data_IF_167278049931
#
_entry.id   IF_167278049931
#
_cell.length_a   1.000
_cell.length_b   1.000
_cell.length_c   1.000
_cell.angle_alpha   90.00
_cell.angle_beta   90.00
_cell.angle_gamma   90.00
#
_symmetry.space_group_name_H-M   'P 1'
#
loop_
_entity.id
_entity.type
_entity.pdbx_description
1 polymer ?
#
# COMPACT_ATOMS: atom_id res chain seq x y z
N UNK A 1 67.27 15.95 -8.46
CA UNK A 1 66.19 16.23 -7.84
C UNK A 1 65.10 16.33 -9.49
N UNK A 2 64.33 14.74 -9.06
CA UNK A 2 63.53 15.18 -10.44
C UNK A 2 62.45 14.52 -9.84
N UNK A 3 61.51 14.95 -9.46
CA UNK A 3 59.85 14.62 -8.92
C UNK A 3 58.56 14.06 -9.64
N UNK A 4 59.28 13.11 -10.50
CA UNK A 4 58.35 12.58 -11.65
C UNK A 4 58.35 11.18 -11.44
N UNK A 5 58.69 10.50 -10.42
CA UNK A 5 58.36 8.89 -10.43
C UNK A 5 57.68 8.53 -9.38
N UNK A 6 56.60 9.08 -8.42
CA UNK A 6 55.77 9.22 -6.93
C UNK A 6 54.23 8.96 -7.77
N UNK A 7 54.14 9.50 -8.81
CA UNK A 7 52.31 10.02 -9.22
C UNK A 7 51.94 9.47 -9.53
N UNK A 8 52.65 7.37 -9.61
CA UNK A 8 51.56 7.04 -10.63
C UNK A 8 51.27 5.30 -9.65
N UNK A 9 50.75 5.87 -8.39
CA UNK A 9 50.45 4.57 -7.48
C UNK A 9 49.27 5.30 -6.57
N UNK A 10 48.44 6.23 -6.96
CA UNK A 10 47.59 6.71 -6.44
C UNK A 10 46.39 7.06 -6.84
N UNK A 11 46.45 6.97 -8.09
CA UNK A 11 45.36 7.32 -8.91
C UNK A 11 44.25 6.10 -9.36
N UNK A 12 44.26 5.13 -9.01
CA UNK A 12 42.84 3.89 -9.09
C UNK A 12 42.04 3.76 -7.71
N UNK A 13 41.96 4.36 -6.98
CA UNK A 13 40.84 4.18 -5.62
C UNK A 13 40.00 5.77 -5.61
N UNK A 14 39.39 6.06 -6.50
CA UNK A 14 38.21 7.16 -6.60
C UNK A 14 36.99 6.89 -7.47
N UNK A 15 37.32 6.17 -8.61
CA UNK A 15 36.48 5.85 -9.94
C UNK A 15 35.85 4.59 -9.91
N UNK A 16 35.43 3.99 -8.22
CA UNK A 16 34.37 2.61 -8.44
C UNK A 16 33.54 2.78 -7.34
N UNK A 17 33.00 3.87 -6.90
CA UNK A 17 31.44 4.22 -5.68
C UNK A 17 30.44 4.50 -6.86
N UNK A 18 30.21 5.01 -7.78
CA UNK A 18 29.22 5.55 -8.35
C UNK A 18 28.43 5.12 -9.65
N UNK A 19 28.81 3.68 -9.07
CA UNK A 19 28.12 2.73 -10.69
C UNK A 19 27.07 2.01 -9.97
N UNK A 20 27.24 1.96 -8.72
CA UNK A 20 26.16 1.00 -7.80
C UNK A 20 24.38 1.68 -7.55
N UNK A 21 24.76 3.13 -7.54
CA UNK A 21 23.49 3.65 -7.40
C UNK A 21 22.41 3.75 -8.85
N UNK A 22 23.43 3.41 -9.88
CA UNK A 22 22.14 3.80 -10.96
C UNK A 22 21.57 2.21 -11.75
N UNK A 23 21.87 1.31 -10.63
CA UNK A 23 21.59 -0.30 -11.09
C UNK A 23 20.49 -0.58 -10.15
N UNK A 24 20.26 0.15 -8.73
CA UNK A 24 19.04 -0.15 -8.00
C UNK A 24 17.96 1.05 -8.82
N UNK A 25 18.18 1.53 -9.51
CA UNK A 25 16.77 2.50 -10.02
C UNK A 25 16.36 1.77 -11.66
N UNK A 26 16.96 0.90 -11.63
CA UNK A 26 16.62 0.24 -12.73
C UNK A 26 15.61 -0.93 -12.55
N UNK A 27 15.50 -1.63 -11.74
CA UNK A 27 14.64 -2.60 -11.08
C UNK A 27 13.07 -1.82 -11.36
N UNK A 28 12.53 -0.66 -11.26
CA UNK A 28 11.32 -0.50 -10.97
C UNK A 28 10.35 -0.08 -12.16
N UNK A 29 11.11 -0.82 -13.24
CA UNK A 29 9.84 -1.20 -14.87
C UNK A 29 8.81 -2.53 -13.92
N UNK A 30 8.13 -2.19 -13.11
CA UNK A 30 7.23 -2.64 -13.13
C UNK A 30 6.12 -3.25 -14.64
N UNK A 31 6.10 -4.17 -15.06
CA UNK A 31 5.54 -4.58 -16.07
C UNK A 31 3.90 -4.53 -16.49
N UNK A 32 3.83 -3.62 -17.53
CA UNK A 32 2.77 -3.12 -17.53
C UNK A 32 1.46 -4.39 -17.69
N UNK A 33 1.42 -4.91 -16.55
CA UNK A 33 -0.50 -5.66 -16.43
C UNK A 33 -1.03 -5.10 -16.33
N UNK A 34 -1.67 -4.28 -17.33
CA UNK A 34 -3.02 -3.41 -17.61
C UNK A 34 -4.31 -4.75 -17.80
N UNK A 35 -4.07 -6.10 -17.19
CA UNK A 35 -5.53 -6.38 -16.54
C UNK A 35 -5.51 -5.29 -15.99
N UNK A 36 -7.01 -5.39 -16.29
CA UNK A 36 -7.93 -4.31 -15.65
C UNK A 36 -8.49 -4.80 -14.02
N UNK A 37 -7.95 -5.13 -13.20
CA UNK A 37 -7.78 -6.11 -11.67
C UNK A 37 -8.55 -5.33 -11.06
N UNK A 38 -9.57 -6.37 -11.41
CA UNK A 38 -11.26 -6.23 -10.62
C UNK A 38 -10.60 -6.22 -9.03
N UNK A 39 -10.91 -5.21 -8.62
CA UNK A 39 -10.11 -4.14 -7.26
C UNK A 39 -10.49 -5.51 -5.96
N UNK A 40 -9.53 -6.55 -5.81
CA UNK A 40 -9.73 -7.84 -5.13
C UNK A 40 -9.21 -7.05 -3.95
N UNK A 41 -10.08 -7.69 -2.41
CA UNK A 41 -10.20 -7.28 -1.39
C UNK A 41 -8.59 -7.55 -0.71
N UNK A 42 -8.04 -8.20 -1.05
CA UNK A 42 -6.70 -8.46 -0.73
C UNK A 42 -5.58 -7.70 -1.38
N UNK A 43 -5.78 -6.90 -2.30
CA UNK A 43 -5.01 -5.77 -2.76
C UNK A 43 -5.20 -4.36 -2.09
N UNK A 44 -6.60 -3.73 -1.84
CA UNK A 44 -7.32 -3.25 -1.23
C UNK A 44 -6.87 -2.93 0.14
N UNK A 45 -6.96 -4.54 1.16
CA UNK A 45 -6.23 -4.38 2.30
C UNK A 45 -4.88 -4.18 2.42
N UNK A 46 -4.26 -4.55 1.77
CA UNK A 46 -2.47 -4.15 1.46
C UNK A 46 -2.65 -3.15 0.93
N UNK A 47 -2.86 -2.37 -0.07
CA UNK A 47 -3.17 -0.76 0.10
C UNK A 47 -3.65 0.15 1.27
N UNK A 48 -4.38 -0.29 2.27
CA UNK A 48 -4.84 0.50 3.27
C UNK A 48 -4.10 -0.16 4.13
N UNK A 49 -3.60 -0.99 4.59
CA UNK A 49 -2.64 -1.24 5.56
C UNK A 49 -1.47 -0.05 5.37
N UNK A 50 -0.87 -0.26 4.02
CA UNK A 50 0.38 0.53 4.10
C UNK A 50 0.37 1.84 4.06
N UNK A 51 -1.25 2.58 3.94
CA UNK A 51 -1.90 4.01 3.98
C UNK A 51 -1.84 3.66 5.50
N UNK A 52 -2.09 3.17 6.27
CA UNK A 52 -2.26 3.72 7.67
C UNK A 52 -1.00 3.35 8.80
N UNK A 53 0.00 2.34 7.73
CA UNK A 53 1.50 2.65 7.97
C UNK A 53 2.19 3.88 7.74
N UNK A 54 1.73 4.23 6.83
CA UNK A 54 2.45 5.51 6.34
C UNK A 54 1.95 6.80 7.23
N UNK A 55 0.59 6.93 7.90
CA UNK A 55 0.30 7.49 8.49
C UNK A 55 0.65 7.52 9.91
N UNK A 56 1.33 6.38 9.98
CA UNK A 56 1.58 5.94 11.36
C UNK A 56 0.69 5.77 12.54
N UNK A 57 -0.80 5.13 12.42
CA UNK A 57 -1.69 4.81 12.81
C UNK A 57 -1.45 3.84 13.54
N UNK A 58 -1.52 3.43 14.63
CA UNK A 58 -1.76 2.04 15.17
C UNK A 58 -3.08 1.19 15.00
N UNK A 59 -2.80 0.58 13.99
CA UNK A 59 -4.37 -0.59 13.85
C UNK A 59 -3.85 -2.09 14.34
N UNK A 60 -5.33 -2.65 15.15
CA UNK A 60 -4.86 -3.89 15.59
C UNK A 60 -5.20 -5.42 14.59
N UNK A 61 -6.53 -4.86 13.75
CA UNK A 61 -6.88 -5.88 12.43
C UNK A 61 -7.40 -4.87 11.03
N UNK A 62 -7.26 -5.44 10.07
CA UNK A 62 -7.97 -4.94 8.77
C UNK A 62 -8.84 -6.02 8.20
N UNK A 63 -9.47 -5.97 7.98
CA UNK A 63 -10.52 -7.21 7.14
C UNK A 63 -11.40 -6.43 5.98
N UNK A 64 -11.42 -6.89 5.37
CA UNK A 64 -11.99 -6.51 3.66
C UNK A 64 -12.92 -7.47 2.54
N UNK A 65 -13.66 -7.00 2.79
CA UNK A 65 -14.82 -7.67 1.67
C UNK A 65 -15.45 -7.19 0.23
N UNK A 66 -16.13 -7.53 -0.49
CA UNK A 66 -16.44 -7.27 -1.43
C UNK A 66 -18.07 -7.05 -1.66
N UNK A 67 -18.34 -5.58 -1.77
CA UNK A 67 -19.96 -4.96 -1.66
C UNK A 67 -20.78 -5.33 -2.41
N UNK A 68 -19.97 -5.83 -3.63
CA UNK A 68 -20.69 -5.94 -5.05
C UNK A 68 -21.38 -4.55 -5.84
N UNK A 69 -20.80 -3.45 -5.11
CA UNK A 69 -20.88 -2.36 -6.06
C UNK A 69 -19.87 -1.58 -6.83
N UNK A 70 -20.40 -0.90 -7.80
CA UNK A 70 -19.14 -0.17 -8.59
C UNK A 70 -18.90 1.14 -8.73
N UNK A 71 -17.92 1.48 -8.75
CA UNK A 71 -18.20 3.00 -8.65
C UNK A 71 -16.98 3.53 -9.65
N UNK A 72 -17.21 4.15 -10.66
CA UNK A 72 -16.30 4.48 -11.83
C UNK A 72 -15.56 3.47 -12.72
N UNK A 73 -16.49 2.45 -12.92
CA UNK A 73 -15.99 1.22 -13.20
C UNK A 73 -14.64 0.55 -12.70
N UNK A 74 -14.93 0.94 -11.22
CA UNK A 74 -13.88 -0.17 -10.14
C UNK A 74 -15.03 -1.00 -8.88
N UNK A 75 -14.64 -2.07 -8.57
CA UNK A 75 -15.55 -3.18 -7.75
C UNK A 75 -15.01 -2.18 -6.49
N UNK A 76 -16.30 -2.00 -5.89
CA UNK A 76 -16.29 -0.77 -4.70
C UNK A 76 -15.89 -2.03 -3.37
N UNK A 77 -14.66 -2.07 -2.46
CA UNK A 77 -14.46 -3.29 -1.94
C UNK A 77 -14.68 -1.78 0.27
N UNK A 78 -15.37 -2.84 0.75
CA UNK A 78 -15.34 -2.32 2.20
C UNK A 78 -14.59 -3.11 3.02
N UNK A 79 -13.79 -2.24 3.88
CA UNK A 79 -12.94 -3.06 4.94
C UNK A 79 -13.20 -1.89 6.31
N UNK A 80 -12.82 -2.72 6.84
CA UNK A 80 -13.36 -2.41 8.77
C UNK A 80 -11.86 -2.40 9.11
N UNK A 81 -11.46 -1.31 9.79
CA UNK A 81 -10.11 -1.60 10.52
C UNK A 81 -10.47 -1.39 12.22
N UNK A 82 -9.77 -1.53 13.33
CA UNK A 82 -9.57 -1.89 14.32
C UNK A 82 -8.82 -0.80 14.68
N UNK A 83 -8.89 -0.06 15.37
CA UNK A 83 -8.39 0.89 16.21
C UNK A 83 -8.13 0.70 18.05
N UNK A 84 -8.45 -0.07 18.20
CA UNK A 84 -8.42 -0.60 19.46
C UNK A 84 -10.25 -0.25 19.58
N UNK A 85 -10.79 -0.97 21.00
CA UNK A 85 -12.26 -0.97 21.09
C UNK A 85 -12.23 0.12 21.80
N UNK A 86 -13.44 1.11 21.54
CA UNK A 86 -14.19 0.99 20.42
C UNK A 86 -14.79 0.94 19.03
N UNK A 87 -13.12 1.70 18.96
CA UNK A 87 -12.75 2.31 17.33
C UNK A 87 -12.71 1.50 16.27
N UNK A 88 -13.73 0.97 15.61
CA UNK A 88 -13.79 0.45 14.42
C UNK A 88 -14.37 1.04 13.37
N UNK A 89 -13.84 1.43 12.39
CA UNK A 89 -13.91 2.88 11.28
C UNK A 89 -14.20 1.72 9.91
N UNK A 90 -15.11 1.94 9.61
CA UNK A 90 -15.49 1.28 8.01
C UNK A 90 -14.89 2.24 6.62
N UNK A 91 -13.85 1.48 5.76
CA UNK A 91 -13.70 2.02 4.90
C UNK A 91 -14.20 2.00 3.54
N UNK A 92 -14.85 2.43 2.35
CA UNK A 92 -14.88 2.10 1.07
C UNK A 92 -13.90 2.53 0.26
N UNK A 93 -13.83 1.71 -0.25
CA UNK A 93 -12.34 1.56 -1.03
C UNK A 93 -12.28 0.88 -2.40
N UNK A 94 -11.18 2.23 -3.41
CA UNK A 94 -11.66 1.33 -4.59
C UNK A 94 -9.68 1.56 -4.90
N UNK A 95 -9.25 0.78 -5.97
CA UNK A 95 -8.01 0.98 -6.69
C UNK A 95 -8.34 1.82 -7.98
N UNK A 96 -8.01 2.83 -7.90
CA UNK A 96 -7.49 3.90 -9.38
C UNK A 96 -6.60 3.97 -9.99
N UNK A 97 -5.99 4.09 -10.89
CA UNK A 97 -4.85 4.38 -11.50
C UNK A 97 -3.31 4.32 -10.28
N UNK A 98 -3.70 2.84 -10.33
CA UNK A 98 -2.44 2.47 -9.02
C UNK A 98 -2.82 3.03 -7.33
N UNK A 99 -4.10 3.73 -7.05
CA UNK A 99 -3.63 4.76 -6.25
C UNK A 99 -5.44 4.14 -5.08
N UNK A 100 -4.95 3.81 -3.79
CA UNK A 100 -6.02 3.47 -2.91
C UNK A 100 -6.83 4.97 -3.13
N UNK A 101 -8.24 5.15 -3.17
CA UNK A 101 -9.58 5.96 -2.86
C UNK A 101 -10.45 5.15 -1.85
N UNK A 102 -10.56 5.94 -0.43
CA UNK A 102 -11.89 5.89 -0.07
C UNK A 102 -12.68 6.71 -0.02
N UNK A 103 -13.83 6.98 1.04
CA UNK A 103 -14.84 7.51 1.23
C UNK A 103 -14.33 8.29 1.88
N UNK A 104 -13.70 8.36 3.20
CA UNK A 104 -12.82 9.61 2.90
C UNK A 104 -12.90 10.79 3.17
N UNK A 105 -12.21 10.35 1.97
CA UNK A 105 -11.67 11.32 1.15
C UNK A 105 -12.58 11.65 -0.20
N UNK A 106 -13.92 11.20 -0.57
CA UNK A 106 -14.42 10.96 -1.56
C UNK A 106 -15.50 10.35 -1.08
N UNK A 107 -16.36 11.11 -0.80
CA UNK A 107 -17.62 10.64 0.19
C UNK A 107 -18.86 10.07 -0.76
N UNK A 108 -19.04 10.30 -1.85
CA UNK A 108 -20.13 9.80 -3.14
C UNK A 108 -20.13 8.52 -3.20
N UNK A 109 -19.11 7.58 -2.30
CA UNK A 109 -19.40 6.08 -2.39
C UNK A 109 -19.10 5.32 -1.25
N UNK A 110 -20.08 5.94 -0.33
CA UNK A 110 -20.39 5.50 0.93
C UNK A 110 -20.23 3.86 1.05
N UNK A 111 -19.80 3.33 2.49
CA UNK A 111 -20.62 1.97 2.72
C UNK A 111 -21.92 1.95 3.03
N UNK A 112 -22.69 1.16 2.61
CA UNK A 112 -23.85 0.71 3.64
C UNK A 112 -23.14 -0.20 5.35
N UNK A 113 -24.49 0.50 5.89
CA UNK A 113 -24.18 -0.52 7.39
C UNK A 113 -23.58 -1.66 7.14
N UNK A 114 -22.46 -2.35 8.19
CA UNK A 114 -22.00 -3.80 8.39
C UNK A 114 -23.26 -4.50 8.61
N UNK A 115 -23.27 -5.24 8.02
CA UNK A 115 -24.33 -6.93 8.16
C UNK A 115 -23.17 -8.40 8.65
N UNK A 116 -22.28 -7.89 8.79
CA UNK A 116 -21.05 -8.51 9.45
C UNK A 116 -20.28 -8.68 10.14
N UNK A 117 -19.65 -7.42 10.29
CA UNK A 117 -18.31 -7.05 11.09
C UNK A 117 -19.17 -7.25 12.88
N UNK A 118 -20.46 -7.23 12.87
CA UNK A 118 -21.29 -7.15 14.42
C UNK A 118 -21.46 -8.54 14.75
N UNK A 119 -21.87 -9.36 13.32
CA UNK A 119 -22.63 -10.97 13.66
C UNK A 119 -21.51 -11.69 14.30
N UNK A 120 -20.00 -11.25 13.75
CA UNK A 120 -19.36 -12.40 14.35
C UNK A 120 -18.21 -11.90 15.61
N UNK A 121 -19.09 -11.55 16.40
CA UNK A 121 -18.71 -12.14 17.90
C UNK A 121 -18.53 -13.28 17.53
N UNK A 122 -17.77 -13.77 17.77
CA UNK A 122 -17.68 -15.41 18.15
C UNK A 122 -17.28 -15.05 19.72
N UNK A 123 -17.97 -15.31 20.69
CA UNK A 123 -18.03 -16.02 21.98
C UNK A 123 -17.02 -17.08 22.25
N UNK A 124 -15.42 -17.16 22.05
CA UNK A 124 -15.50 -18.24 22.51
C UNK A 124 -15.11 -17.83 24.04
N UNK A 125 -16.22 -18.50 24.55
CA UNK A 125 -16.02 -18.84 26.41
C UNK A 125 -14.93 -19.44 25.99
N UNK A 126 -14.67 -19.67 27.98
CA UNK A 126 -13.69 -19.86 28.32
C UNK A 126 -12.98 -21.21 28.18
#
# INVERSE_FOLDING_TARGET
MTRRRRLALVATTVLAACALAAALLATRSSDGASVMRTTQPAAVRAALSTRLEQSHLNYRWVVCVRTGRIFRNHHVVRCNVNFGDPHIVAYCSIIDGGRLITNHETPSFSCPADLQGWSTKTVTGP
#
